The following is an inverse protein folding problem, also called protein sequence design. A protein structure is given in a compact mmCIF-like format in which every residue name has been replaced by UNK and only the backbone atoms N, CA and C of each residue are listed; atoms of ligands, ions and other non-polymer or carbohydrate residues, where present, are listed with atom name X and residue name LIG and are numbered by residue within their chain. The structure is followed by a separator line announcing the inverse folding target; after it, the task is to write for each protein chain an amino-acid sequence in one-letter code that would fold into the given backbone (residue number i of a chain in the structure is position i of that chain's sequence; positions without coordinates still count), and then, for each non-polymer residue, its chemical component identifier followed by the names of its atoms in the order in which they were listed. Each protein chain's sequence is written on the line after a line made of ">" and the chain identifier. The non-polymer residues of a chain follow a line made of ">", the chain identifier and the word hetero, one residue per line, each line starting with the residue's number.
data_IF_063299105710
#
_entry.id   IF_063299105710
#
_cell.length_a   1.000
_cell.length_b   1.000
_cell.length_c   1.000
_cell.angle_alpha   90.00
_cell.angle_beta   90.00
_cell.angle_gamma   90.00
#
_symmetry.space_group_name_H-M   'P 1'
#
loop_
_entity.id
_entity.type
_entity.pdbx_description
1 polymer ?
#
# COMPACT_ATOMS: atom_id res chain seq x y z
N UNK A 1 42.54 -4.30 -6.70
CA UNK A 1 43.04 -2.81 -6.39
C UNK A 1 42.63 -2.71 -4.71
N UNK A 2 43.06 -2.90 -3.90
CA UNK A 2 43.10 -2.84 -2.68
C UNK A 2 42.25 -2.47 -1.69
N UNK A 3 41.43 -2.64 -1.13
CA UNK A 3 40.72 -2.28 0.15
C UNK A 3 41.33 -1.58 1.06
N UNK A 4 41.01 -0.65 1.78
CA UNK A 4 42.52 0.50 2.61
C UNK A 4 42.56 -0.32 3.89
N UNK A 5 42.19 -1.57 3.94
CA UNK A 5 42.71 -2.17 5.55
C UNK A 5 43.92 -3.19 4.99
N UNK A 6 44.94 -3.15 4.18
CA UNK A 6 46.06 -3.97 4.33
C UNK A 6 45.95 -5.14 3.66
N UNK A 7 44.14 -5.86 4.05
CA UNK A 7 43.71 -7.24 3.81
C UNK A 7 43.98 -7.49 2.47
N UNK A 8 44.62 -8.85 1.66
CA UNK A 8 44.08 -9.47 0.05
C UNK A 8 42.14 -9.68 -0.31
N UNK A 9 42.19 -9.11 -0.85
CA UNK A 9 40.65 -9.07 -1.12
C UNK A 9 40.16 -10.88 -1.14
N UNK A 10 41.32 -11.54 -1.67
CA UNK A 10 40.76 -13.43 -1.37
C UNK A 10 40.80 -13.64 -0.27
N UNK A 11 40.64 -12.85 1.16
CA UNK A 11 40.92 -13.05 2.12
C UNK A 11 39.46 -12.40 2.93
N UNK A 12 38.63 -11.54 2.13
CA UNK A 12 37.54 -10.99 2.43
C UNK A 12 36.28 -11.14 1.78
N UNK A 13 35.07 -11.17 1.91
CA UNK A 13 33.83 -11.14 1.57
C UNK A 13 33.15 -10.12 1.72
N UNK A 14 32.53 -9.67 0.86
CA UNK A 14 32.01 -8.16 0.14
C UNK A 14 29.74 -8.92 0.46
N UNK A 15 29.05 -7.80 1.68
CA UNK A 15 27.76 -7.78 1.70
C UNK A 15 27.63 -6.83 1.22
N UNK A 16 26.60 -6.92 -0.01
CA UNK A 16 26.03 -5.90 -0.90
C UNK A 16 24.57 -6.02 -0.47
N UNK A 17 23.74 -4.56 -0.43
CA UNK A 17 22.34 -4.57 -0.24
C UNK A 17 21.95 -3.50 -1.54
N UNK A 18 20.64 -3.68 -1.67
CA UNK A 18 20.10 -3.05 -3.03
C UNK A 18 18.87 -3.59 -2.97
N UNK A 19 17.75 -2.58 -3.53
CA UNK A 19 16.09 -2.54 -3.86
C UNK A 19 15.76 -3.50 -5.19
N UNK A 20 15.02 -3.87 -5.06
CA UNK A 20 14.76 -4.83 -5.84
C UNK A 20 13.49 -4.16 -6.74
N UNK A 21 13.24 -2.63 -6.92
CA UNK A 21 12.43 -1.50 -7.24
C UNK A 21 12.62 -0.39 -6.65
N UNK A 22 13.37 0.53 -7.32
CA UNK A 22 13.61 1.64 -6.73
C UNK A 22 12.27 2.68 -6.58
N UNK A 23 11.51 2.04 -7.56
CA UNK A 23 10.09 2.88 -7.62
C UNK A 23 9.19 2.95 -6.43
N UNK A 24 9.03 1.61 -5.70
CA UNK A 24 8.83 1.38 -4.36
C UNK A 24 9.20 1.39 -2.99
N UNK A 25 10.68 1.77 -3.21
CA UNK A 25 11.65 1.49 -2.26
C UNK A 25 13.38 1.76 -2.21
N UNK A 26 14.07 2.47 -1.48
CA UNK A 26 15.36 2.71 -1.34
C UNK A 26 16.01 2.12 -0.23
N UNK A 27 17.62 1.81 -0.87
CA UNK A 27 18.84 1.19 0.10
C UNK A 27 19.60 2.26 -0.04
N UNK A 28 19.65 2.49 1.36
CA UNK A 28 20.60 3.77 1.24
C UNK A 28 21.28 3.62 2.94
N UNK A 29 22.83 4.10 3.06
CA UNK A 29 23.65 4.01 3.98
C UNK A 29 24.69 3.54 3.65
N UNK A 30 25.00 2.22 4.30
CA UNK A 30 26.11 1.14 3.90
C UNK A 30 25.34 0.18 3.46
N UNK A 31 25.53 0.57 2.03
CA UNK A 31 25.11 -0.10 0.81
C UNK A 31 25.92 -1.47 0.53
N UNK A 32 27.11 -1.27 1.16
CA UNK A 32 28.23 -2.78 0.74
C UNK A 32 29.20 -2.79 1.92
N UNK A 33 29.39 -3.48 2.69
CA UNK A 33 30.41 -3.92 3.85
C UNK A 33 31.41 -5.03 3.39
N UNK A 34 32.26 -5.03 3.86
CA UNK A 34 33.46 -5.66 3.60
C UNK A 34 33.83 -6.65 4.77
N UNK A 35 34.04 -7.80 5.06
CA UNK A 35 34.48 -8.93 6.29
C UNK A 35 35.76 -9.81 5.82
N UNK A 36 36.25 -9.72 6.50
CA UNK A 36 37.28 -10.51 6.75
C UNK A 36 37.24 -12.31 7.52
N UNK A 37 37.44 -12.91 6.02
CA UNK A 37 36.74 -14.76 6.82
C UNK A 37 37.65 -15.41 6.80
N UNK A 38 39.03 -14.94 7.21
CA UNK A 38 40.24 -15.56 7.40
C UNK A 38 40.96 -15.14 9.01
N UNK A 39 41.38 -16.11 10.08
CA UNK A 39 42.45 -15.65 11.14
C UNK A 39 43.79 -15.19 10.12
N UNK A 40 43.64 -13.53 10.58
CA UNK A 40 44.90 -12.97 9.91
C UNK A 40 46.10 -12.73 10.68
N UNK A 41 47.34 -13.49 10.50
CA UNK A 41 48.53 -13.01 11.84
C UNK A 41 49.45 -12.14 10.88
N UNK A 42 49.52 -10.94 11.45
CA UNK A 42 50.75 -10.01 11.21
C UNK A 42 51.42 -9.72 12.00
N UNK A 43 53.05 -9.60 11.71
CA UNK A 43 54.19 -9.04 11.83
C UNK A 43 53.69 -7.32 13.01
N UNK A 44 53.91 -7.34 13.95
CA UNK A 44 54.20 -6.12 14.88
C UNK A 44 54.57 -5.08 14.56
N UNK A 45 55.56 -4.95 13.90
CA UNK A 45 56.64 -3.97 13.52
C UNK A 45 56.28 -3.29 11.83
N UNK A 46 56.21 -4.24 11.32
CA UNK A 46 55.71 -4.04 10.04
C UNK A 46 54.10 -4.34 9.17
N UNK A 47 53.17 -4.73 10.02
CA UNK A 47 52.18 -4.87 9.81
C UNK A 47 51.47 -6.01 8.33
N UNK A 48 52.98 -6.62 7.87
CA UNK A 48 52.69 -7.69 6.98
C UNK A 48 52.35 -8.68 7.16
N UNK A 49 51.52 -9.52 6.59
CA UNK A 49 50.83 -10.30 6.78
C UNK A 49 52.00 -11.70 7.05
N UNK A 50 52.13 -12.61 8.36
CA UNK A 50 53.05 -13.14 8.24
C UNK A 50 52.14 -14.49 8.11
N UNK A 51 50.70 -15.07 8.52
CA UNK A 51 50.20 -16.19 8.50
C UNK A 51 48.81 -16.01 7.70
N UNK A 52 48.03 -17.12 7.75
CA UNK A 52 46.77 -17.10 7.53
C UNK A 52 46.43 -18.60 8.23
N UNK A 53 45.44 -18.56 8.88
CA UNK A 53 44.75 -19.17 9.81
C UNK A 53 43.47 -19.82 9.37
N UNK A 54 42.71 -20.17 9.68
CA UNK A 54 40.91 -20.87 9.74
C UNK A 54 40.15 -20.01 8.98
N UNK A 55 39.05 -20.37 8.47
CA UNK A 55 38.45 -19.71 7.63
C UNK A 55 37.43 -19.53 9.14
N UNK A 56 36.82 -18.28 8.95
CA UNK A 56 36.02 -18.02 10.18
C UNK A 56 34.62 -17.00 9.57
N UNK A 57 33.46 -18.07 9.02
CA UNK A 57 32.67 -17.47 9.00
C UNK A 57 31.83 -15.72 9.76
N UNK A 58 31.86 -15.13 8.91
CA UNK A 58 30.89 -13.75 9.02
C UNK A 58 29.70 -13.38 9.24
N UNK A 59 29.10 -12.58 9.41
CA UNK A 59 27.64 -12.04 9.68
C UNK A 59 27.47 -10.25 9.39
N UNK A 60 26.78 -9.92 8.58
CA UNK A 60 26.52 -8.53 8.22
C UNK A 60 25.95 -7.82 9.75
N UNK A 61 27.18 -6.50 9.88
CA UNK A 61 27.53 -6.32 11.17
C UNK A 61 26.74 -4.70 10.85
N UNK A 62 26.63 -4.26 9.67
CA UNK A 62 26.01 -3.40 9.53
C UNK A 62 24.86 -2.81 8.66
N UNK A 63 23.38 -2.15 9.30
CA UNK A 63 22.38 -1.90 9.01
C UNK A 63 22.70 -1.02 7.66
N UNK A 64 22.23 -1.05 6.56
CA UNK A 64 21.49 -0.43 5.59
C UNK A 64 20.23 0.03 6.03
N UNK A 65 19.59 1.67 5.61
CA UNK A 65 18.90 1.98 5.77
C UNK A 65 18.13 2.02 4.86
N UNK A 66 16.75 0.83 4.95
CA UNK A 66 15.51 0.31 3.95
C UNK A 66 14.40 1.82 4.35
N UNK A 67 14.37 2.37 2.90
CA UNK A 67 12.95 3.44 3.15
C UNK A 67 12.16 2.90 2.04
N UNK A 68 11.00 2.56 2.21
CA UNK A 68 9.89 2.67 1.39
C UNK A 68 9.85 3.53 1.04
N UNK A 69 8.62 4.38 -0.21
CA UNK A 69 8.18 4.85 -0.88
C UNK A 69 6.64 5.20 -0.34
N UNK A 70 6.20 6.12 -0.68
CA UNK A 70 4.84 6.50 -0.48
C UNK A 70 3.49 5.06 -0.66
N UNK A 71 2.98 4.56 0.18
CA UNK A 71 2.02 3.25 -0.30
C UNK A 71 2.54 2.52 -0.66
N UNK A 72 3.93 2.49 0.08
CA UNK A 72 4.76 0.78 -0.35
C UNK A 72 5.34 0.52 1.26
N UNK A 73 5.54 -0.56 1.65
CA UNK A 73 5.88 -1.12 2.76
C UNK A 73 7.42 -2.29 2.57
N UNK A 74 8.32 -2.00 3.57
CA UNK A 74 9.07 -3.42 3.71
C UNK A 74 8.67 -4.85 3.59
N UNK A 75 9.13 -5.57 3.15
CA UNK A 75 8.22 -6.57 2.52
C UNK A 75 9.34 -7.70 3.22
N UNK A 76 10.44 -7.79 2.91
CA UNK A 76 11.54 -9.18 3.30
C UNK A 76 12.72 -8.49 2.52
N UNK A 77 13.91 -9.28 3.03
CA UNK A 77 15.04 -9.49 2.39
C UNK A 77 14.93 -10.55 1.69
N UNK A 78 15.55 -10.78 0.21
CA UNK A 78 15.83 -11.71 -0.20
C UNK A 78 17.37 -12.31 -0.64
N UNK A 79 18.33 -13.24 -0.60
CA UNK A 79 19.27 -13.57 -0.72
C UNK A 79 19.53 -14.26 -1.88
N UNK A 80 18.94 -15.24 -2.28
CA UNK A 80 18.63 -16.22 -3.70
C UNK A 80 17.58 -16.58 -3.66
N UNK A 81 17.38 -17.38 -4.72
CA UNK A 81 15.68 -17.44 -5.52
C UNK A 81 15.00 -18.43 -3.82
N UNK A 82 16.01 -18.42 -2.73
CA UNK A 82 14.80 -19.62 -2.07
C UNK A 82 14.67 -19.11 -0.53
N UNK A 83 16.11 -18.29 -0.54
CA UNK A 83 15.98 -17.80 1.35
C UNK A 83 16.18 -16.28 1.15
N UNK A 84 14.95 -15.77 2.05
CA UNK A 84 14.23 -15.10 2.36
C UNK A 84 14.56 -14.84 4.23
N UNK A 85 14.22 -12.89 4.63
CA UNK A 85 14.92 -13.06 5.84
C UNK A 85 13.60 -11.54 5.99
N UNK A 86 12.89 -11.70 7.07
CA UNK A 86 11.52 -10.51 7.06
C UNK A 86 12.25 -9.60 8.20
N UNK A 87 13.25 -9.84 8.63
CA UNK A 87 13.96 -8.49 9.58
C UNK A 87 15.41 -8.59 9.35
N UNK A 88 15.45 -7.36 9.09
CA UNK A 88 17.06 -7.25 9.52
C UNK A 88 17.81 -7.97 10.66
N UNK A 89 17.37 -8.49 11.98
CA UNK A 89 17.86 -9.14 12.59
C UNK A 89 17.90 -10.51 12.42
N UNK A 90 17.00 -11.25 11.23
CA UNK A 90 17.12 -12.64 10.87
C UNK A 90 18.42 -12.97 9.99
N UNK A 91 18.82 -11.56 9.16
CA UNK A 91 19.79 -11.18 8.09
C UNK A 91 21.03 -11.23 8.87
N UNK A 92 21.06 -10.85 9.98
CA UNK A 92 22.43 -10.41 10.82
C UNK A 92 22.76 -11.79 11.38
N UNK A 93 21.89 -12.71 11.84
CA UNK A 93 22.05 -13.87 12.59
C UNK A 93 22.55 -14.80 11.63
N UNK A 94 22.50 -14.82 10.19
CA UNK A 94 23.31 -15.63 9.30
C UNK A 94 24.59 -15.44 8.82
N UNK A 95 25.55 -16.10 8.84
CA UNK A 95 26.97 -16.53 9.22
C UNK A 95 27.26 -16.99 7.26
N UNK A 96 28.41 -16.14 6.83
CA UNK A 96 28.78 -16.71 5.31
C UNK A 96 30.44 -16.81 5.60
N UNK A 97 30.73 -17.18 4.60
CA UNK A 97 32.23 -17.60 3.64
C UNK A 97 32.60 -16.86 2.76
N UNK A 98 31.35 -16.58 2.15
CA UNK A 98 31.58 -15.89 0.34
C UNK A 98 30.60 -14.87 0.38
N UNK A 99 30.59 -14.25 -0.70
CA UNK A 99 30.07 -12.79 -1.37
C UNK A 99 28.16 -12.92 -1.56
N UNK A 100 28.18 -12.17 -0.52
CA UNK A 100 25.93 -11.99 -0.50
C UNK A 100 25.89 -10.86 -0.75
N UNK A 101 24.65 -10.85 -1.70
CA UNK A 101 23.84 -9.73 -1.99
C UNK A 101 22.72 -9.98 -1.77
N UNK A 102 21.92 -8.92 -1.03
CA UNK A 102 20.71 -8.90 -0.16
C UNK A 102 20.26 -7.92 -0.70
N UNK A 103 18.49 -8.12 -1.38
CA UNK A 103 17.62 -7.76 -1.97
C UNK A 103 16.51 -7.45 -0.98
N UNK A 104 16.12 -6.15 -1.19
CA UNK A 104 15.06 -5.59 -0.44
C UNK A 104 14.07 -5.50 -1.04
N UNK A 105 12.65 -6.04 -0.42
CA UNK A 105 11.75 -5.77 -1.70
C UNK A 105 10.67 -5.78 -1.06
N UNK A 106 9.71 -4.74 -1.75
CA UNK A 106 8.57 -4.07 -0.53
C UNK A 106 7.21 -4.42 -1.39
N UNK A 107 6.15 -4.19 -0.92
CA UNK A 107 5.19 -4.36 -0.96
C UNK A 107 4.13 -3.14 -0.63
N UNK A 108 3.02 -3.24 -1.84
CA UNK A 108 1.95 -2.23 -1.50
C UNK A 108 1.09 -2.63 -0.31
N UNK A 109 1.00 -0.87 0.36
CA UNK A 109 -0.16 -1.34 2.00
C UNK A 109 -1.67 -1.40 1.41
N UNK A 110 -2.21 -2.30 2.62
CA UNK A 110 -3.25 -2.97 2.34
C UNK A 110 -4.19 -2.30 3.93
N UNK A 111 -3.45 -1.75 4.32
CA UNK A 111 -4.13 -1.44 5.62
C UNK A 111 -4.31 0.39 5.76
N UNK A 112 -4.80 0.30 5.01
CA UNK A 112 -5.48 1.77 4.59
C UNK A 112 -6.96 2.22 4.97
N UNK A 113 -7.61 3.27 5.78
CA UNK A 113 -8.39 3.51 5.96
C UNK A 113 -9.19 4.28 4.49
N UNK A 114 -10.56 3.49 4.29
CA UNK A 114 -11.66 4.89 3.14
C UNK A 114 -12.98 4.63 3.95
N UNK A 115 -13.79 5.15 3.16
CA UNK A 115 -15.11 5.15 3.52
C UNK A 115 -16.18 5.34 2.36
N UNK A 116 -17.37 4.85 2.44
CA UNK A 116 -18.14 5.15 1.55
C UNK A 116 -19.88 5.47 2.14
N UNK A 117 -20.17 6.47 2.20
CA UNK A 117 -20.90 6.67 2.80
C UNK A 117 -22.42 7.43 1.84
N UNK A 118 -23.73 7.10 1.89
CA UNK A 118 -24.70 6.98 1.14
C UNK A 118 -25.81 7.80 2.17
N UNK A 119 -25.87 8.61 1.15
CA UNK A 119 -27.33 10.10 1.36
C UNK A 119 -28.38 10.29 0.59
N UNK A 120 -29.58 10.25 1.24
CA UNK A 120 -30.83 10.28 0.42
C UNK A 120 -31.84 11.49 1.15
N UNK A 121 -31.80 12.38 -0.33
CA UNK A 121 -32.44 13.59 -0.51
C UNK A 121 -33.76 13.31 -0.39
N UNK A 122 -35.01 14.04 0.30
CA UNK A 122 -36.37 13.94 0.41
C UNK A 122 -36.85 15.46 -0.85
N UNK A 123 -38.02 14.99 -0.96
CA UNK A 123 -38.74 16.22 -1.63
C UNK A 123 -38.81 17.65 -1.51
N UNK A 124 -38.57 17.79 0.08
CA UNK A 124 -37.86 19.02 0.54
C UNK A 124 -36.72 19.37 0.52
N UNK A 125 -35.58 18.69 -0.11
CA UNK A 125 -34.37 18.79 0.04
C UNK A 125 -33.11 18.71 1.39
N UNK A 126 -34.40 17.70 2.05
CA UNK A 126 -33.68 17.56 3.24
C UNK A 126 -32.84 16.21 3.07
N UNK A 127 -31.36 16.11 3.29
CA UNK A 127 -30.20 15.58 2.91
C UNK A 127 -30.28 14.46 4.53
N UNK A 128 -30.33 12.83 4.12
CA UNK A 128 -29.82 12.50 5.60
C UNK A 128 -29.30 10.91 5.15
N UNK A 129 -28.42 10.81 5.78
CA UNK A 129 -27.36 9.73 5.79
C UNK A 129 -27.54 8.55 5.84
N UNK A 130 -27.58 7.64 5.46
CA UNK A 130 -28.08 6.26 6.32
C UNK A 130 -26.75 5.62 6.61
N UNK A 131 -26.45 6.07 7.97
CA UNK A 131 -25.24 5.11 8.37
C UNK A 131 -25.18 3.82 8.78
N UNK A 132 -26.16 3.42 8.44
CA UNK A 132 -26.29 1.68 8.63
C UNK A 132 -25.58 0.92 7.19
N UNK A 133 -26.02 1.52 6.26
CA UNK A 133 -25.05 1.34 4.86
C UNK A 133 -23.75 1.78 4.65
N UNK A 134 -23.47 2.47 5.20
CA UNK A 134 -22.06 2.92 4.94
C UNK A 134 -20.88 2.07 5.57
N UNK A 135 -19.89 1.89 4.73
CA UNK A 135 -18.61 1.18 4.43
C UNK A 135 -17.54 1.83 5.07
N UNK A 136 -16.93 1.57 5.93
CA UNK A 136 -15.84 1.92 7.15
C UNK A 136 -15.26 0.73 6.82
N UNK A 137 -13.87 0.78 6.18
CA UNK A 137 -12.65 0.00 6.40
C UNK A 137 -11.44 0.37 6.22
N UNK A 138 -10.94 -0.80 6.79
CA UNK A 138 -8.99 -0.56 7.35
C UNK A 138 -8.35 -1.35 6.50
N UNK A 139 -8.87 -1.67 5.44
CA UNK A 139 -8.33 -3.17 4.53
C UNK A 139 -7.79 -2.21 3.04
N UNK A 140 -7.94 -0.79 3.23
CA UNK A 140 -7.96 0.08 1.72
C UNK A 140 -6.25 -0.62 1.50
N UNK A 141 -6.31 -0.98 -0.35
CA UNK A 141 -4.87 -0.96 -0.84
C UNK A 141 -4.85 0.15 -1.76
N UNK A 142 -3.43 1.00 -1.38
CA UNK A 142 -2.87 2.11 -1.86
C UNK A 142 -3.06 1.55 -3.32
N UNK A 143 -3.55 3.12 -4.26
CA UNK A 143 -3.72 3.25 -5.44
C UNK A 143 -5.22 2.17 -6.14
N UNK A 144 -5.71 1.53 -5.22
CA UNK A 144 -6.94 1.08 -5.77
C UNK A 144 -8.20 1.51 -5.73
N UNK A 145 -9.10 1.83 -6.70
CA UNK A 145 -9.90 2.17 -6.54
C UNK A 145 -11.39 2.15 -4.88
N UNK A 146 -11.69 3.46 -4.59
CA UNK A 146 -12.18 3.10 -3.33
C UNK A 146 -14.00 2.38 -3.66
N UNK A 147 -14.08 3.16 -5.13
CA UNK A 147 -15.62 2.31 -5.27
C UNK A 147 -15.52 1.27 -6.17
N UNK A 148 -15.14 0.02 -5.82
CA UNK A 148 -14.92 -1.03 -6.51
C UNK A 148 -16.24 -1.96 -7.48
N UNK A 149 -17.20 -1.54 -7.06
CA UNK A 149 -18.67 -1.79 -7.59
C UNK A 149 -19.34 -0.81 -8.01
N UNK A 150 -20.59 -0.99 -9.24
CA UNK A 150 -21.58 -0.39 -9.61
C UNK A 150 -22.52 -0.02 -8.12
N UNK A 151 -22.09 1.07 -8.06
CA UNK A 151 -23.65 1.91 -7.66
C UNK A 151 -25.19 1.35 -7.71
N UNK A 152 -26.34 0.93 -7.46
CA UNK A 152 -27.16 0.81 -7.66
C UNK A 152 -27.59 1.89 -8.39
N UNK A 153 -28.78 1.73 -9.09
CA UNK A 153 -29.50 3.13 -9.83
C UNK A 153 -30.78 3.84 -8.76
N UNK A 154 -30.76 2.62 -8.71
CA UNK A 154 -32.65 2.68 -7.13
C UNK A 154 -32.18 2.21 -6.46
N UNK A 155 -32.76 2.91 -5.27
CA UNK A 155 -32.52 2.25 -4.07
C UNK A 155 -33.75 2.88 -2.94
N UNK A 156 -33.82 1.85 -1.99
CA UNK A 156 -35.33 2.20 -0.94
C UNK A 156 -34.34 2.55 0.81
N UNK A 157 -34.89 3.64 0.71
CA UNK A 157 -34.59 4.45 2.45
C UNK A 157 -36.03 4.33 3.28
N UNK A 158 -35.82 3.93 4.64
CA UNK A 158 -37.27 4.63 5.35
C UNK A 158 -38.40 4.18 4.68
N UNK A 159 -38.55 3.56 3.92
CA UNK A 159 -39.75 2.81 3.21
C UNK A 159 -40.44 3.64 1.59
N UNK A 160 -39.65 4.13 1.31
CA UNK A 160 -39.63 5.80 0.20
C UNK A 160 -38.73 4.92 -0.66
N UNK A 161 -38.55 5.23 -2.08
CA UNK A 161 -37.85 5.06 -3.09
C UNK A 161 -37.30 6.40 -3.45
N UNK A 162 -35.92 5.55 -4.09
CA UNK A 162 -34.74 6.87 -4.52
C UNK A 162 -33.98 6.66 -5.77
N UNK A 163 -33.60 7.15 -6.43
CA UNK A 163 -32.99 7.23 -7.64
C UNK A 163 -31.00 7.76 -7.24
N UNK A 164 -30.37 7.26 -7.89
CA UNK A 164 -29.15 7.54 -8.24
C UNK A 164 -28.69 9.18 -9.03
N UNK A 165 -28.67 9.88 -8.36
CA UNK A 165 -28.32 11.42 -8.06
C UNK A 165 -27.03 11.91 -8.91
N UNK A 166 -25.62 11.53 -8.53
CA UNK A 166 -24.47 11.48 -8.47
C UNK A 166 -23.92 11.27 -7.18
N UNK A 167 -22.36 10.84 -7.65
CA UNK A 167 -21.86 10.52 -6.87
C UNK A 167 -20.07 11.18 -6.91
N UNK A 168 -20.26 11.58 -5.72
CA UNK A 168 -18.87 12.83 -5.28
C UNK A 168 -17.23 11.71 -5.23
N UNK A 169 -16.21 11.30 -5.60
CA UNK A 169 -15.61 10.70 -5.17
C UNK A 169 -15.30 9.15 -6.13
N UNK A 170 -16.52 9.50 -7.20
CA UNK A 170 -16.48 8.42 -7.92
C UNK A 170 -14.67 7.43 -8.16
N UNK A 171 -13.76 8.42 -9.09
CA UNK A 171 -12.82 7.82 -9.53
C UNK A 171 -11.93 7.53 -8.54
N UNK A 172 -12.06 8.28 -6.72
CA UNK A 172 -11.32 7.96 -5.76
C UNK A 172 -10.33 6.97 -5.82
N UNK A 173 -8.71 6.77 -5.32
CA UNK A 173 -8.01 6.25 -5.25
C UNK A 173 -7.83 6.00 -3.77
N UNK A 174 -7.53 4.88 -3.15
CA UNK A 174 -7.04 4.62 -1.93
C UNK A 174 -5.88 5.18 -0.98
N UNK A 175 -5.44 6.88 -0.92
CA UNK A 175 -4.53 7.20 -0.75
C UNK A 175 -3.45 6.98 1.21
N UNK A 176 -2.65 7.47 1.39
CA UNK A 176 -2.09 7.19 2.62
C UNK A 176 -3.04 8.70 3.83
N UNK A 177 -3.64 9.51 3.14
CA UNK A 177 -4.58 10.81 3.80
C UNK A 177 -5.92 9.71 4.09
N UNK A 178 -6.35 9.19 5.71
CA UNK A 178 -7.82 8.48 5.32
C UNK A 178 -8.99 10.28 5.59
N UNK A 179 -8.53 11.22 5.85
CA UNK A 179 -9.52 11.96 5.02
C UNK A 179 -10.00 12.22 3.47
N UNK A 180 -8.94 11.97 2.66
CA UNK A 180 -9.38 11.88 1.60
C UNK A 180 -9.91 10.75 0.90
N UNK A 181 -9.63 9.44 1.42
CA UNK A 181 -10.66 8.48 1.70
C UNK A 181 -11.58 8.21 1.49
N UNK A 182 -12.35 9.32 1.24
CA UNK A 182 -14.21 8.96 1.60
C UNK A 182 -14.92 9.54 -0.18
N UNK A 183 -15.69 8.22 -0.05
CA UNK A 183 -16.57 8.42 -1.62
C UNK A 183 -18.13 8.29 -0.74
N UNK A 184 -19.21 10.02 -1.32
CA UNK A 184 -20.27 10.35 -1.21
C UNK A 184 -21.08 9.54 -2.17
N UNK A 185 -21.94 9.18 -1.64
CA UNK A 185 -22.85 8.88 -2.78
C UNK A 185 -24.66 9.35 -2.34
N UNK A 186 -24.82 10.23 -3.34
CA UNK A 186 -26.37 10.54 -3.17
C UNK A 186 -27.91 9.95 -4.23
N UNK A 187 -28.70 9.89 -3.47
CA UNK A 187 -29.82 9.60 -3.83
C UNK A 187 -30.89 10.88 -4.17
N UNK A 188 -31.46 11.30 -4.74
CA UNK A 188 -33.01 12.06 -4.51
C UNK A 188 -34.05 10.68 -4.61
N UNK A 189 -35.37 11.72 -3.95
CA UNK A 189 -36.14 10.74 -3.75
C UNK A 189 -37.06 11.05 -5.27
N UNK A 190 -37.56 9.54 -5.51
CA UNK A 190 -38.17 9.60 -6.99
C UNK A 190 -39.80 9.87 -6.64
N UNK A 191 -40.11 10.46 -7.39
CA UNK A 191 -41.82 11.20 -7.28
C UNK A 191 -42.29 10.41 -7.86
N UNK A 192 -42.15 9.17 -8.18
CA UNK A 192 -42.83 8.28 -8.82
C UNK A 192 -44.01 7.24 -7.91
N UNK A 193 -44.14 7.85 -6.87
CA UNK A 193 -44.56 6.84 -5.77
C UNK A 193 -45.59 7.90 -4.98
N UNK A 194 -45.61 8.84 -5.38
CA UNK A 194 -47.22 9.94 -4.32
C UNK A 194 -48.20 9.65 -5.58
N UNK A 195 -48.97 9.40 -5.53
CA UNK A 195 -50.40 9.89 -5.89
C UNK A 195 -50.92 11.15 -5.90
N UNK A 196 -51.28 11.72 -7.20
CA UNK A 196 -51.17 12.79 -7.79
C UNK A 196 -52.98 13.24 -7.42
N UNK A 197 -53.27 13.72 -5.68
CA UNK A 197 -54.75 13.63 -5.49
C UNK A 197 -55.97 13.92 -6.88
N UNK A 198 -55.52 14.58 -7.95
CA UNK A 198 -55.97 14.92 -8.87
C UNK A 198 -55.94 14.00 -9.92
N UNK A 199 -55.10 13.23 -10.17
CA UNK A 199 -54.90 11.89 -11.05
C UNK A 199 -54.37 10.44 -10.54
N UNK A 200 -55.52 9.77 -9.86
CA UNK A 200 -55.13 8.63 -9.20
C UNK A 200 -54.60 7.32 -9.89
N UNK A 201 -53.87 7.71 -11.15
CA UNK A 201 -53.32 6.24 -12.06
C UNK A 201 -52.04 6.32 -11.49
N UNK A 202 -50.95 6.64 -10.68
CA UNK A 202 -50.18 6.76 -9.68
C UNK A 202 -48.72 6.66 -11.05
N UNK A 203 -48.62 7.51 -12.33
CA UNK A 203 -48.01 7.77 -12.82
C UNK A 203 -47.90 9.41 -12.89
N UNK A 204 -46.36 9.98 -12.16
CA UNK A 204 -46.21 11.39 -12.03
C UNK A 204 -46.80 12.18 -12.92
N UNK A 205 -46.89 13.14 -13.14
CA UNK A 205 -47.18 14.46 -13.82
C UNK A 205 -46.10 14.69 -15.14
N UNK A 206 -44.75 14.51 -14.74
CA UNK A 206 -44.03 14.81 -15.27
C UNK A 206 -43.55 13.96 -16.24
N UNK A 207 -44.32 12.96 -16.49
CA UNK A 207 -44.57 12.01 -17.70
C UNK A 207 -45.88 11.84 -18.07
N UNK A 208 -46.91 12.92 -17.97
CA UNK A 208 -47.92 12.98 -18.43
C UNK A 208 -48.12 14.38 -19.91
N UNK A 209 -48.66 14.19 -20.42
CA UNK A 209 -49.34 14.77 -21.64
C UNK A 209 -50.47 15.08 -21.36
N UNK A 210 -51.20 16.87 -20.97
CA UNK A 210 -52.60 16.79 -20.65
C UNK A 210 -53.06 17.23 -22.16
N UNK A 211 -53.91 17.05 -22.39
CA UNK A 211 -54.75 17.79 -23.67
C UNK A 211 -56.22 18.00 -23.39
N UNK A 212 -55.81 19.51 -23.38
CA UNK A 212 -56.98 20.55 -22.99
C UNK A 212 -57.74 20.37 -24.77
N UNK A 213 -58.84 20.04 -24.96
CA UNK A 213 -59.65 20.42 -25.64
C UNK A 213 -60.82 21.90 -25.99
N UNK A 214 -60.79 22.61 -26.80
CA UNK A 214 -61.48 23.69 -26.78
C UNK A 214 -62.54 23.43 -27.56
#
# INVERSE_FOLDING_TARGET
>A
PDKPDNIPDKYQITFTYVSADEDKGTVTGITREVATVYEIFTDSETGEITDVGRPIPQHPTQPSTVTPKDGYRFEKWQQDDLTFFNSDDELRNSEYLEDQTFIAHFTVRRDLHYEIHYFYEDANGVVTEDTAAAIVSDIGVFGEKILKTTVAKESEFNGKHYVLERIEGADKQVGLDPDENIVNVYYSMDEIGEPDPDKPDNIPDKYQITFTYV
#
